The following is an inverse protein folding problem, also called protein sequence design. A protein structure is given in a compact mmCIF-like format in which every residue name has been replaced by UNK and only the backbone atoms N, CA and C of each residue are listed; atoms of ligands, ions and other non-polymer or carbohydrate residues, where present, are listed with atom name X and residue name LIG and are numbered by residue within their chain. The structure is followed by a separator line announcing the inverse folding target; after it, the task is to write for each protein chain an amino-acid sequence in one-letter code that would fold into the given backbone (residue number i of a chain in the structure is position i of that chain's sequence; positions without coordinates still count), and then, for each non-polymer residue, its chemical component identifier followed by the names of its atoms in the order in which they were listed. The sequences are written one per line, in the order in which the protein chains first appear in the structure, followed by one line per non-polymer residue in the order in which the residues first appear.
data_IF_547984076651
#
_entry.id   IF_547984076651
#
_cell.length_a   1.000
_cell.length_b   1.000
_cell.length_c   1.000
_cell.angle_alpha   90.00
_cell.angle_beta   90.00
_cell.angle_gamma   90.00
#
_symmetry.space_group_name_H-M   'P 1'
#
loop_
_entity.id
_entity.type
_entity.pdbx_description
1 polymer ?
#
# COMPACT_ATOMS: atom_id res chain seq x y z
N UNK A 1 -13.36 -5.07 -20.71
CA UNK A 1 -13.88 -4.92 -19.50
C UNK A 1 -12.87 -4.42 -18.74
N UNK A 2 -13.55 -3.23 -17.73
CA UNK A 2 -13.18 -2.73 -16.71
C UNK A 2 -12.21 -3.73 -16.17
N UNK A 3 -10.86 -3.44 -15.58
CA UNK A 3 -10.05 -4.48 -15.01
C UNK A 3 -10.20 -3.98 -13.45
N UNK A 4 -11.40 -5.34 -13.21
CA UNK A 4 -11.93 -5.58 -11.89
C UNK A 4 -10.31 -5.52 -10.73
N UNK A 5 -9.97 -4.27 -10.22
CA UNK A 5 -9.42 -4.60 -9.06
C UNK A 5 -9.91 -4.74 -7.93
N UNK A 6 -11.02 -5.57 -7.68
CA UNK A 6 -11.82 -5.50 -6.09
C UNK A 6 -11.18 -6.92 -5.32
N UNK A 7 -11.54 -6.59 -4.13
CA UNK A 7 -11.01 -7.81 -2.83
C UNK A 7 -12.27 -8.48 -2.53
N UNK A 8 -12.07 -9.77 -2.24
CA UNK A 8 -12.99 -10.17 -1.80
C UNK A 8 -13.59 -9.77 -0.40
N UNK A 9 -14.51 -10.36 -0.04
CA UNK A 9 -15.07 -10.06 1.73
C UNK A 9 -13.98 -10.50 2.68
N UNK A 10 -13.32 -11.78 2.51
CA UNK A 10 -12.37 -12.20 3.32
C UNK A 10 -11.29 -11.32 3.18
N UNK A 11 -10.61 -11.03 2.63
CA UNK A 11 -9.59 -10.64 2.26
C UNK A 11 -10.32 -9.28 3.04
N UNK A 12 -11.29 -8.43 3.01
CA UNK A 12 -11.56 -7.18 3.37
C UNK A 12 -11.93 -7.45 4.92
N UNK A 13 -11.95 -8.45 5.37
CA UNK A 13 -12.07 -8.50 6.51
C UNK A 13 -10.37 -8.95 7.60
N UNK A 14 -9.60 -9.60 6.77
CA UNK A 14 -8.29 -10.17 7.18
C UNK A 14 -7.18 -8.48 7.63
N UNK A 15 -7.88 -7.68 5.98
CA UNK A 15 -7.22 -6.29 6.25
C UNK A 15 -7.73 -5.18 7.38
N UNK A 16 -8.99 -5.24 7.39
CA UNK A 16 -9.49 -5.05 8.66
C UNK A 16 -8.97 -5.14 9.69
N UNK A 17 -9.09 -6.55 10.01
CA UNK A 17 -8.16 -6.80 11.31
C UNK A 17 -6.89 -7.12 11.32
N UNK A 18 -5.89 -6.20 10.67
CA UNK A 18 -5.02 -6.17 10.38
C UNK A 18 -4.49 -4.48 11.01
N UNK A 19 -5.96 -3.96 10.12
CA UNK A 19 -5.72 -2.12 10.56
C UNK A 19 -6.05 -1.87 11.80
N UNK A 20 -7.42 -2.23 12.66
CA UNK A 20 -7.94 -2.07 13.96
C UNK A 20 -6.43 -3.02 14.61
N UNK A 21 -6.31 -4.29 14.43
CA UNK A 21 -4.96 -4.74 15.91
C UNK A 21 -3.83 -3.63 15.53
N UNK A 22 -3.55 -2.87 14.75
CA UNK A 22 -2.12 -2.60 14.30
C UNK A 22 -2.55 -1.08 14.96
N UNK A 23 -3.94 -0.30 14.85
CA UNK A 23 -4.02 0.59 16.02
C UNK A 23 -3.61 0.43 17.27
N UNK A 24 -4.27 -0.67 17.79
CA UNK A 24 -4.50 -1.14 19.20
C UNK A 24 -2.56 -1.29 19.73
N UNK A 25 -1.92 -2.08 18.89
CA UNK A 25 -0.26 -2.53 18.80
C UNK A 25 0.71 -1.14 19.03
N UNK A 26 0.12 -0.52 18.30
CA UNK A 26 0.91 1.08 17.90
C UNK A 26 1.08 2.02 19.83
N UNK A 27 -0.07 1.89 20.71
CA UNK A 27 0.32 1.96 21.96
C UNK A 27 1.38 1.77 22.49
N UNK A 28 1.86 0.43 22.15
CA UNK A 28 2.58 -0.14 23.12
C UNK A 28 4.17 -0.47 22.29
N UNK A 29 4.21 -0.46 20.92
CA UNK A 29 5.62 -0.13 19.74
C UNK A 29 6.00 1.45 19.69
N UNK A 30 7.08 1.23 19.74
CA UNK A 30 7.96 2.35 19.05
C UNK A 30 7.14 3.03 18.05
N UNK A 31 7.36 4.76 18.12
CA UNK A 31 5.88 5.15 17.41
C UNK A 31 6.39 5.55 16.01
N UNK A 32 7.64 5.33 15.82
CA UNK A 32 8.04 4.45 14.11
C UNK A 32 7.29 3.47 13.42
N UNK A 33 6.93 2.59 14.32
CA UNK A 33 5.92 1.16 13.88
C UNK A 33 4.57 1.27 13.35
N UNK A 34 4.10 2.78 13.81
CA UNK A 34 3.03 3.01 13.20
C UNK A 34 3.14 3.23 11.56
N UNK A 35 3.62 4.17 10.81
CA UNK A 35 3.97 4.20 9.68
C UNK A 35 4.12 2.81 8.84
N UNK A 36 4.74 1.88 9.24
CA UNK A 36 5.26 0.59 8.88
C UNK A 36 3.66 -0.13 8.38
N UNK A 37 3.07 -0.46 9.84
CA UNK A 37 1.79 -1.06 9.78
C UNK A 37 0.73 -0.01 8.72
N UNK A 38 0.82 1.17 8.39
CA UNK A 38 0.12 1.61 7.28
C UNK A 38 0.31 1.41 5.93
N UNK A 39 1.74 0.73 5.34
CA UNK A 39 2.75 1.07 4.45
C UNK A 39 2.32 -0.60 4.08
N UNK A 40 2.83 -2.00 5.27
CA UNK A 40 2.46 -2.79 5.37
C UNK A 40 0.58 -3.37 4.70
N UNK A 41 -0.34 -2.66 5.45
CA UNK A 41 -1.80 -2.55 4.99
C UNK A 41 -1.44 -2.18 3.62
N UNK A 42 -0.74 -0.82 3.26
CA UNK A 42 -1.28 -0.95 1.59
C UNK A 42 -0.51 -1.92 1.00
N UNK A 43 0.24 -1.88 1.06
CA UNK A 43 0.53 -3.13 0.51
C UNK A 43 0.00 -4.74 0.33
N UNK A 44 -0.39 -4.95 1.77
CA UNK A 44 -1.48 -6.22 1.54
C UNK A 44 -3.03 -5.89 0.75
N UNK A 45 -3.35 -4.53 0.88
CA UNK A 45 -4.57 -4.74 -0.05
C UNK A 45 -4.11 -4.24 -1.58
N UNK A 46 -2.64 -4.57 -2.16
CA UNK A 46 -2.48 -4.26 -3.54
C UNK A 46 -2.12 -5.90 -3.77
N UNK A 47 -1.73 -6.95 -2.47
CA UNK A 47 -1.49 -7.92 -2.76
C UNK A 47 -2.87 -8.83 -2.80
N UNK A 48 -3.39 -8.48 -2.45
CA UNK A 48 -5.26 -9.30 -2.45
C UNK A 48 -5.58 -8.88 -4.01
N UNK A 49 -5.67 -7.54 -4.45
CA UNK A 49 -5.95 -7.33 -5.59
C UNK A 49 -5.40 -7.90 -6.86
N UNK A 50 -4.01 -8.00 -6.66
CA UNK A 50 -3.45 -8.77 -7.92
C UNK A 50 -3.50 -10.23 -7.91
N UNK A 51 -3.95 -11.02 -6.62
CA UNK A 51 -4.58 -11.98 -6.42
C UNK A 51 -5.34 -12.77 -7.14
N UNK A 52 -6.61 -11.59 -6.92
CA UNK A 52 -7.97 -11.72 -7.56
C UNK A 52 -7.76 -10.93 -8.82
N UNK A 53 -6.55 -11.60 -9.37
CA UNK A 53 -6.63 -10.77 -11.16
C UNK A 53 -6.29 -9.39 -11.64
N UNK A 54 -6.30 -8.52 -10.50
CA UNK A 54 -6.27 -6.91 -11.51
C UNK A 54 -4.65 -7.16 -12.31
N UNK A 55 -4.80 -6.84 -13.63
CA UNK A 55 -4.07 -6.44 -14.21
C UNK A 55 -3.37 -5.39 -14.13
N UNK A 56 -3.14 -5.06 -13.60
CA UNK A 56 -2.22 -3.34 -13.89
C UNK A 56 -0.54 -3.18 -12.94
N UNK A 57 -0.07 -3.22 -14.19
CA UNK A 57 1.36 -3.29 -14.23
C UNK A 57 2.16 -1.95 -13.10
N UNK A 58 1.33 -0.85 -12.97
CA UNK A 58 2.01 -0.02 -12.27
C UNK A 58 1.46 -0.53 -10.94
N UNK A 59 0.57 -0.96 -10.27
CA UNK A 59 0.19 -1.43 -9.17
C UNK A 59 1.18 -2.35 -9.04
N UNK A 60 1.66 -3.50 -9.66
CA UNK A 60 2.61 -4.86 -9.37
C UNK A 60 4.03 -4.06 -9.09
N UNK A 61 4.45 -3.09 -9.66
CA UNK A 61 5.71 -2.53 -10.14
C UNK A 61 5.70 -1.82 -8.32
N UNK A 62 4.20 -1.37 -7.59
CA UNK A 62 4.55 -0.07 -6.98
C UNK A 62 4.56 -1.09 -5.49
N UNK A 63 3.68 -2.37 -5.87
CA UNK A 63 3.57 -3.21 -5.03
C UNK A 63 5.07 -3.89 -4.38
N UNK A 64 5.67 -4.19 -5.14
CA UNK A 64 7.60 -4.88 -5.50
C UNK A 64 8.13 -3.81 -5.15
N UNK A 65 8.09 -2.55 -5.01
CA UNK A 65 8.66 -1.39 -4.32
C UNK A 65 8.13 -1.53 -2.84
N UNK A 66 7.30 -1.49 -2.50
CA UNK A 66 6.49 -1.31 -1.24
C UNK A 66 7.22 -2.79 -0.14
N UNK A 67 7.18 -3.63 -0.59
CA UNK A 67 7.92 -4.54 0.07
C UNK A 67 9.02 -4.73 0.14
N UNK A 68 10.22 -4.26 -1.06
CA UNK A 68 11.09 -4.03 -0.67
C UNK A 68 11.86 -2.97 0.40
N UNK A 69 11.11 -1.53 0.13
CA UNK A 69 11.51 -0.52 1.06
C UNK A 69 11.00 -0.53 2.23
N UNK A 70 9.91 -1.20 2.78
CA UNK A 70 9.17 -1.17 3.81
C UNK A 70 9.89 -2.22 4.93
N UNK A 71 11.21 -2.78 4.76
CA UNK A 71 12.14 -3.72 5.68
C UNK A 71 12.75 -3.14 6.43
N UNK A 72 13.12 -1.83 5.52
CA UNK A 72 14.35 -0.78 5.77
C UNK A 72 13.82 -0.33 7.05
N UNK A 73 12.76 -0.32 7.66
CA UNK A 73 12.09 0.41 8.75
C UNK A 73 13.54 -0.79 9.87
N UNK A 74 13.65 -1.90 9.56
CA UNK A 74 14.43 -2.95 10.29
C UNK A 74 15.82 -2.23 10.26
N UNK A 75 16.54 -2.25 9.42
CA UNK A 75 18.00 -2.04 9.38
C UNK A 75 18.65 -0.62 8.47
N UNK A 76 17.55 0.29 7.94
CA UNK A 76 17.97 1.74 7.46
C UNK A 76 16.84 2.31 7.84
N UNK A 77 16.50 3.41 8.74
CA UNK A 77 15.65 4.11 9.29
C UNK A 77 15.55 4.99 8.62
N UNK A 78 16.61 5.65 8.12
CA UNK A 78 16.92 7.30 7.45
C UNK A 78 16.44 6.68 5.96
N UNK A 79 16.99 6.00 5.39
CA UNK A 79 16.40 5.48 4.08
C UNK A 79 14.53 5.06 3.76
N UNK A 80 14.37 4.53 5.03
CA UNK A 80 12.50 4.42 4.87
C UNK A 80 11.83 5.36 5.27
N UNK A 81 12.79 6.75 6.13
CA UNK A 81 11.65 7.49 6.01
C UNK A 81 11.93 8.27 5.44
N UNK A 82 12.74 8.24 4.31
CA UNK A 82 13.16 9.42 2.91
C UNK A 82 12.34 8.57 2.11
N UNK A 83 11.73 7.25 2.08
CA UNK A 83 10.89 6.65 1.14
C UNK A 83 9.36 6.95 1.67
N UNK A 84 8.92 7.33 3.02
CA UNK A 84 7.78 7.72 3.07
C UNK A 84 7.00 8.20 1.79
N UNK A 85 7.57 9.56 1.40
CA UNK A 85 7.25 10.94 0.79
C UNK A 85 7.20 10.26 -0.11
N UNK A 86 7.86 9.60 -1.17
CA UNK A 86 8.55 8.93 -2.29
C UNK A 86 6.98 8.52 -2.83
N UNK A 87 6.82 7.38 -1.62
CA UNK A 87 5.70 6.26 -1.85
C UNK A 87 4.21 7.11 -1.87
N UNK A 88 4.17 7.99 -1.48
CA UNK A 88 2.73 8.83 -0.91
C UNK A 88 2.94 9.69 -2.71
N UNK A 89 3.99 10.51 -3.05
CA UNK A 89 3.96 11.27 -4.25
C UNK A 89 3.60 10.27 -5.54
N UNK A 90 4.23 9.25 -5.55
CA UNK A 90 3.88 8.15 -5.92
C UNK A 90 2.93 7.70 -6.79
N UNK A 91 2.03 7.59 -5.62
CA UNK A 91 0.37 7.30 -5.48
C UNK A 91 -0.62 8.03 -6.15
N UNK A 92 -0.04 9.48 -5.53
CA UNK A 92 -0.72 11.24 -6.12
C UNK A 92 -0.54 10.95 -7.60
N UNK A 93 0.82 10.99 -8.07
CA UNK A 93 0.97 10.95 -9.28
C UNK A 93 0.26 10.16 -10.16
N UNK A 94 -0.15 9.07 -10.04
CA UNK A 94 -0.94 7.98 -10.42
C UNK A 94 -2.18 8.14 -10.41
N UNK A 95 -3.19 8.97 -9.23
CA UNK A 95 -4.55 8.86 -9.13
C UNK A 95 -4.41 10.28 -10.13
N UNK A 96 -3.40 11.11 -10.07
CA UNK A 96 -3.78 12.37 -11.38
C UNK A 96 -3.78 11.51 -12.89
N UNK A 97 -2.71 10.81 -13.15
CA UNK A 97 -2.54 9.92 -14.60
C UNK A 97 -4.05 9.66 -14.99
N UNK A 98 -4.61 8.72 -13.86
CA UNK A 98 -5.90 8.12 -14.31
C UNK A 98 -7.06 9.00 -14.09
N UNK A 99 -7.06 10.09 -13.58
CA UNK A 99 -8.33 11.36 -13.61
C UNK A 99 -8.29 11.55 -15.03
N UNK A 100 -7.39 12.16 -15.56
CA UNK A 100 -6.52 12.71 -16.69
C UNK A 100 -7.07 11.76 -18.01
N UNK A 101 -7.10 10.30 -17.32
CA UNK A 101 -7.18 9.20 -18.69
C UNK A 101 -8.92 9.27 -18.42
N UNK A 102 -9.48 9.62 -18.06
CA UNK A 102 -11.19 9.55 -17.68
C UNK A 102 -11.47 10.72 -18.46
N UNK A 103 -11.50 11.68 -18.68
CA UNK A 103 -11.42 13.28 -18.77
C UNK A 103 -11.57 13.02 -20.28
N UNK A 104 -12.85 13.46 -21.06
CA UNK A 104 -12.58 13.58 -22.35
C UNK A 104 -11.66 14.86 -23.06
N UNK A 105 -11.45 14.87 -24.25
CA UNK A 105 -10.27 16.51 -24.45
C UNK A 105 -11.14 17.49 -24.25
#
# INVERSE_FOLDING_TARGET
MPKDCSISEEQALVLLAHLVSSADICRFEPHFYGTFRLVDAASRLIGSMLENGCEDEWLRDFHAEIERKKTWMMWDREAYFAFLPEAARELAGELKRRQEATEPP
#
